data_IF_980610559974
#
_entry.id   IF_980610559974
#
_cell.length_a   1.000
_cell.length_b   1.000
_cell.length_c   1.000
_cell.angle_alpha   90.00
_cell.angle_beta   90.00
_cell.angle_gamma   90.00
#
_symmetry.space_group_name_H-M   'P 1'
#
loop_
_entity.id
_entity.type
_entity.pdbx_description
1 polymer ?
#
# COMPACT_ATOMS: atom_id res chain seq x y z
N UNK A 1 3.88 -29.11 -56.08
CA UNK A 1 2.52 -28.51 -55.12
C UNK A 1 2.94 -29.26 -53.45
N UNK A 2 3.61 -28.72 -52.44
CA UNK A 2 3.17 -28.18 -51.29
C UNK A 2 2.63 -29.29 -50.04
N UNK A 3 3.70 -28.94 -49.25
CA UNK A 3 3.56 -29.96 -47.56
C UNK A 3 5.06 -29.32 -47.33
N UNK A 4 4.06 -27.98 -46.52
CA UNK A 4 4.83 -27.08 -45.89
C UNK A 4 3.97 -26.67 -44.65
N UNK A 5 3.25 -27.20 -43.48
CA UNK A 5 2.28 -26.45 -43.17
C UNK A 5 2.30 -27.07 -41.54
N UNK A 6 2.98 -28.08 -40.77
CA UNK A 6 2.79 -28.48 -39.41
C UNK A 6 3.78 -27.66 -38.49
N UNK A 7 4.91 -26.88 -38.61
CA UNK A 7 6.20 -26.40 -38.20
C UNK A 7 5.71 -24.83 -37.62
N UNK A 8 4.59 -24.39 -37.76
CA UNK A 8 4.60 -22.85 -38.10
C UNK A 8 3.63 -22.91 -36.82
N UNK A 9 2.80 -23.91 -36.39
CA UNK A 9 1.66 -23.19 -35.38
C UNK A 9 2.55 -23.23 -33.91
N UNK A 10 3.47 -23.51 -33.23
CA UNK A 10 4.21 -22.66 -31.96
C UNK A 10 4.61 -21.55 -31.92
N UNK A 11 5.08 -21.30 -33.14
CA UNK A 11 5.92 -20.38 -33.73
C UNK A 11 4.92 -18.82 -34.10
N UNK A 12 4.00 -19.09 -34.31
CA UNK A 12 2.51 -18.21 -34.84
C UNK A 12 2.34 -17.84 -33.14
N UNK A 13 1.37 -19.18 -32.74
CA UNK A 13 0.96 -18.70 -31.03
C UNK A 13 1.87 -17.64 -30.27
N UNK A 14 3.29 -18.35 -30.62
CA UNK A 14 4.44 -17.28 -29.38
C UNK A 14 4.59 -15.93 -30.12
N UNK A 15 4.31 -15.66 -31.17
CA UNK A 15 4.47 -14.14 -31.74
C UNK A 15 2.93 -13.59 -31.71
N UNK A 16 1.63 -14.42 -31.98
CA UNK A 16 0.61 -13.63 -31.00
C UNK A 16 1.24 -13.53 -29.44
N UNK A 17 1.13 -13.95 -28.83
CA UNK A 17 1.33 -14.28 -27.20
C UNK A 17 2.46 -12.97 -27.19
N UNK A 18 3.82 -12.94 -27.77
CA UNK A 18 4.46 -11.46 -27.87
C UNK A 18 3.59 -10.06 -28.11
N UNK A 19 2.91 -10.52 -29.48
CA UNK A 19 2.04 -9.20 -29.54
C UNK A 19 1.09 -8.79 -28.89
N UNK A 20 0.42 -9.91 -28.29
CA UNK A 20 -0.69 -9.58 -27.23
C UNK A 20 -0.17 -8.85 -25.60
N UNK A 21 0.81 -8.91 -25.87
CA UNK A 21 1.64 -9.12 -24.00
C UNK A 21 2.79 -7.32 -24.69
N UNK A 22 2.76 -7.12 -25.79
CA UNK A 22 3.44 -6.11 -26.14
C UNK A 22 2.02 -5.19 -26.37
N UNK A 23 1.12 -5.22 -26.81
CA UNK A 23 -0.28 -4.65 -27.08
C UNK A 23 -0.58 -4.28 -25.37
N UNK A 24 -0.74 -5.34 -24.55
CA UNK A 24 -1.22 -4.82 -23.16
C UNK A 24 -0.26 -4.17 -22.47
N UNK A 25 1.17 -4.35 -22.76
CA UNK A 25 1.97 -3.51 -22.12
C UNK A 25 2.05 -1.96 -23.01
N UNK A 26 1.71 -1.76 -23.78
CA UNK A 26 1.52 -0.43 -24.59
C UNK A 26 0.00 -0.03 -23.92
N UNK A 27 -0.96 -0.48 -23.54
CA UNK A 27 -2.14 0.12 -22.92
C UNK A 27 -2.00 0.44 -21.72
N UNK A 28 -1.33 -0.55 -21.15
CA UNK A 28 -0.68 -0.07 -19.20
C UNK A 28 -0.38 1.20 -19.31
N UNK A 29 0.91 1.36 -20.30
CA UNK A 29 1.75 2.48 -20.21
C UNK A 29 0.56 3.71 -20.23
N UNK A 30 -0.16 3.37 -21.55
CA UNK A 30 -1.06 4.67 -22.20
C UNK A 30 -2.06 4.80 -20.65
N UNK A 31 -2.64 3.84 -20.04
CA UNK A 31 -3.50 3.91 -18.90
C UNK A 31 -2.90 4.30 -18.18
N UNK A 32 -1.45 4.34 -17.65
CA UNK A 32 -0.77 4.85 -16.34
C UNK A 32 -0.70 6.81 -16.70
N UNK A 33 0.03 7.11 -17.91
CA UNK A 33 -0.20 8.25 -18.26
C UNK A 33 -1.08 9.15 -18.24
N UNK A 34 -2.40 8.41 -18.06
CA UNK A 34 -3.82 9.37 -18.30
C UNK A 34 -4.00 9.27 -16.81
N UNK A 35 -3.77 7.90 -16.33
CA UNK A 35 -4.18 8.35 -14.88
C UNK A 35 -3.34 9.04 -13.79
N UNK A 36 -2.11 9.28 -14.15
CA UNK A 36 -0.95 10.60 -13.57
C UNK A 36 -1.65 11.75 -13.74
N UNK A 37 -2.32 12.34 -14.89
CA UNK A 37 -2.54 13.12 -15.47
C UNK A 37 -4.09 13.97 -14.52
N UNK A 38 -4.73 12.63 -14.49
CA UNK A 38 -6.07 12.54 -13.66
C UNK A 38 -5.46 12.90 -11.73
N UNK A 39 -4.26 12.21 -11.50
CA UNK A 39 -4.15 12.35 -9.69
C UNK A 39 -3.81 13.89 -9.66
N UNK A 40 -3.15 14.15 -10.74
CA UNK A 40 -2.42 15.61 -10.75
C UNK A 40 -3.74 16.66 -10.69
N UNK A 41 -4.89 16.57 -11.73
CA UNK A 41 -5.76 17.30 -11.68
C UNK A 41 -6.66 17.17 -9.95
N UNK A 42 -6.62 15.73 -9.81
CA UNK A 42 -7.36 15.44 -7.94
C UNK A 42 -6.64 16.68 -7.14
N UNK A 43 -5.33 16.61 -7.06
CA UNK A 43 -4.89 17.73 -6.41
C UNK A 43 -5.02 18.68 -6.39
N UNK A 44 -5.75 19.87 -7.78
CA UNK A 44 -6.23 20.62 -7.30
C UNK A 44 -7.90 21.27 -7.51
N UNK A 45 -8.19 19.98 -7.26
CA UNK A 45 -9.59 19.91 -7.69
C UNK A 45 -10.46 20.47 -5.67
N UNK A 46 -11.49 20.40 -5.47
CA UNK A 46 -11.97 20.66 -4.35
C UNK A 46 -11.61 19.09 -4.02
N UNK A 47 -11.56 18.56 -2.48
CA UNK A 47 -11.37 17.75 -2.43
C UNK A 47 -12.57 17.38 -1.56
N UNK A 48 -13.80 18.11 -1.50
CA UNK A 48 -14.99 17.83 -1.13
C UNK A 48 -16.10 17.31 -2.31
N UNK A 49 -15.54 18.10 -3.15
CA UNK A 49 -16.81 17.64 -4.57
C UNK A 49 -16.83 15.96 -4.59
N UNK A 50 -18.27 16.25 -4.74
CA UNK A 50 -18.58 14.20 -5.05
C UNK A 50 -17.88 13.63 -6.69
N UNK A 51 -17.96 14.39 -7.62
CA UNK A 51 -16.86 14.02 -8.88
C UNK A 51 -15.24 14.17 -8.34
N UNK A 52 -14.89 14.90 -7.57
CA UNK A 52 -13.28 14.61 -6.81
C UNK A 52 -13.38 13.53 -6.44
N UNK A 53 -14.08 13.12 -5.38
CA UNK A 53 -14.08 11.70 -4.23
C UNK A 53 -14.43 10.76 -5.16
N UNK A 54 -15.18 10.68 -6.59
CA UNK A 54 -15.85 9.31 -6.89
C UNK A 54 -14.35 9.01 -8.00
N UNK A 55 -13.66 9.80 -8.70
CA UNK A 55 -12.54 9.48 -9.46
C UNK A 55 -11.19 9.41 -8.48
N UNK A 56 -11.55 10.22 -7.07
CA UNK A 56 -10.37 9.71 -6.46
C UNK A 56 -10.33 8.04 -5.92
N UNK A 57 -11.59 7.36 -5.50
CA UNK A 57 -12.04 6.46 -5.18
C UNK A 57 -11.79 5.36 -5.92
N UNK A 58 -12.12 5.64 -7.36
CA UNK A 58 -11.81 4.74 -9.12
C UNK A 58 -10.38 4.72 -8.97
N UNK A 59 -9.73 5.73 -8.93
CA UNK A 59 -7.70 5.74 -9.26
C UNK A 59 -7.43 4.86 -7.67
N UNK A 60 -8.15 5.01 -6.32
CA UNK A 60 -7.39 3.47 -5.80
C UNK A 60 -7.36 2.53 -5.78
N UNK A 61 -8.96 1.60 -6.33
CA UNK A 61 -9.14 0.71 -6.82
C UNK A 61 -8.67 0.03 -7.69
N UNK A 62 -7.84 0.79 -8.38
CA UNK A 62 -6.74 0.40 -9.90
C UNK A 62 -5.26 0.03 -8.50
N UNK A 63 -5.15 0.76 -7.69
CA UNK A 63 -3.94 -0.09 -6.96
C UNK A 63 -4.03 -1.19 -6.57
N UNK A 64 -2.84 -1.94 -6.58
CA UNK A 64 -1.78 -2.04 -7.33
C UNK A 64 -1.50 -2.26 -8.64
N UNK A 65 -2.31 -3.10 -9.35
CA UNK A 65 -2.43 -3.26 -10.67
C UNK A 65 -2.02 -2.46 -11.75
N UNK A 66 -2.70 -1.03 -11.55
CA UNK A 66 -2.72 -0.05 -12.38
C UNK A 66 -2.58 1.28 -11.69
N UNK A 67 -1.36 1.36 -11.22
CA UNK A 67 -1.09 2.66 -10.19
C UNK A 67 -0.39 3.58 -11.38
N UNK A 68 -0.24 5.20 -11.31
CA UNK A 68 0.78 6.00 -12.02
C UNK A 68 1.87 5.93 -11.33
N UNK A 69 2.72 5.93 -12.48
CA UNK A 69 3.88 5.88 -12.46
C UNK A 69 4.82 6.30 -11.22
N UNK A 70 4.42 7.30 -10.76
CA UNK A 70 4.89 8.49 -9.46
C UNK A 70 4.13 7.03 -8.37
N UNK A 71 3.52 6.40 -7.65
CA UNK A 71 2.97 5.36 -7.17
C UNK A 71 3.57 4.13 -7.19
N UNK A 72 4.85 3.75 -7.42
CA UNK A 72 5.33 2.33 -7.73
C UNK A 72 6.44 2.31 -6.68
N UNK A 73 6.17 1.11 -6.21
CA UNK A 73 7.09 0.14 -5.88
C UNK A 73 7.13 1.13 -3.71
N UNK A 74 8.27 1.79 -3.61
CA UNK A 74 8.62 2.94 -2.16
C UNK A 74 7.66 4.19 -2.67
N UNK A 75 7.12 4.55 -3.56
CA UNK A 75 6.97 5.88 -3.70
C UNK A 75 5.36 5.18 -3.74
N UNK A 76 4.55 3.98 -3.60
CA UNK A 76 3.20 3.82 -3.36
C UNK A 76 3.02 4.44 -1.79
N UNK A 77 4.06 3.96 -0.87
CA UNK A 77 4.51 4.18 0.31
C UNK A 77 4.08 5.93 1.05
N UNK A 78 4.59 6.76 0.00
CA UNK A 78 4.26 8.18 0.48
C UNK A 78 3.31 9.01 0.14
N UNK A 79 2.98 8.52 -1.32
CA UNK A 79 1.68 9.24 -1.94
C UNK A 79 -0.10 8.72 -1.27
N UNK A 80 -0.61 7.29 -0.82
CA UNK A 80 -1.01 6.47 -0.85
C UNK A 80 -1.68 6.74 0.50
N UNK A 81 -0.96 6.94 1.19
CA UNK A 81 -0.82 6.65 2.69
C UNK A 81 -1.70 8.38 3.31
N UNK A 82 -1.24 9.50 2.62
CA UNK A 82 -1.69 10.95 2.58
C UNK A 82 -3.29 11.16 2.76
N UNK A 83 -4.00 10.17 1.57
CA UNK A 83 -5.36 9.69 1.37
C UNK A 83 -6.55 9.59 2.95
N UNK A 84 -5.10 9.40 4.09
CA UNK A 84 -6.02 8.67 4.72
C UNK A 84 -6.07 9.70 5.75
N UNK A 85 -5.70 10.90 5.52
CA UNK A 85 -6.34 12.05 6.20
C UNK A 85 -7.10 12.93 5.20
N UNK A 86 -7.92 12.34 4.23
CA UNK A 86 -8.50 12.82 3.96
C UNK A 86 -10.25 13.30 4.00
N UNK A 87 -10.80 14.37 3.98
CA UNK A 87 -11.85 14.68 4.85
C UNK A 87 -12.84 14.06 4.73
N UNK A 88 -13.18 13.13 3.50
CA UNK A 88 -14.27 12.62 2.81
C UNK A 88 -14.12 10.72 3.36
N UNK A 89 -14.63 10.00 3.83
CA UNK A 89 -14.74 9.02 4.74
C UNK A 89 -14.55 8.18 3.72
N UNK A 90 -15.63 7.95 2.22
CA UNK A 90 -15.16 6.98 1.33
C UNK A 90 -13.97 6.92 0.35
N UNK A 91 -12.83 7.99 0.35
CA UNK A 91 -11.70 8.34 0.27
C UNK A 91 -10.84 7.52 0.64
N UNK A 92 -10.81 8.01 2.30
CA UNK A 92 -9.95 7.21 3.33
C UNK A 92 -9.96 5.84 3.43
N UNK A 93 -11.45 4.85 3.40
CA UNK A 93 -12.00 3.52 3.00
C UNK A 93 -11.30 2.84 1.85
N UNK A 94 -11.27 3.91 0.84
CA UNK A 94 -10.06 3.33 -0.58
C UNK A 94 -8.99 3.30 -0.40
N UNK A 95 -8.47 4.00 0.01
CA UNK A 95 -6.91 4.17 0.60
C UNK A 95 -6.62 2.82 1.39
N UNK A 96 -7.14 2.84 2.51
CA UNK A 96 -6.89 1.57 3.35
C UNK A 96 -6.91 0.39 2.45
N UNK A 97 -8.00 0.05 1.48
CA UNK A 97 -8.36 -0.72 0.61
C UNK A 97 -6.72 -1.17 -0.62
N UNK A 98 -6.64 -0.31 -0.75
CA UNK A 98 -5.81 0.07 -1.80
C UNK A 98 -4.38 -0.57 -1.08
N UNK A 99 -3.60 0.10 0.58
CA UNK A 99 -3.02 -0.31 1.05
C UNK A 99 -2.78 -1.72 1.26
N UNK A 100 -3.82 -2.07 1.60
CA UNK A 100 -4.04 -3.69 1.76
C UNK A 100 -3.65 -4.42 0.47
N UNK A 101 -4.26 -4.34 -0.52
CA UNK A 101 -3.96 -4.89 -1.98
C UNK A 101 -2.35 -4.37 -2.40
N UNK A 102 -1.76 -3.59 -2.01
CA UNK A 102 -0.64 -3.61 -1.91
C UNK A 102 0.27 -3.89 -1.17
N UNK A 103 0.10 -4.30 0.21
CA UNK A 103 1.01 -4.48 0.90
C UNK A 103 0.80 -5.98 0.65
N UNK A 104 -0.03 -6.76 0.57
CA UNK A 104 -0.23 -8.18 0.03
C UNK A 104 0.40 -8.70 -1.34
N UNK A 105 0.69 -7.63 -2.43
CA UNK A 105 1.23 -7.96 -4.10
C UNK A 105 2.14 -7.28 -3.79
N UNK A 106 2.92 -6.27 -3.17
CA UNK A 106 4.55 -5.74 -3.67
C UNK A 106 5.41 -5.84 -2.35
N UNK A 107 5.61 -6.35 -2.20
CA UNK A 107 7.13 -7.10 -1.03
C UNK A 107 7.57 -5.61 -0.82
N UNK A 108 8.01 -4.94 -2.10
CA UNK A 108 9.25 -3.65 -1.69
C UNK A 108 8.82 -2.86 -0.88
N UNK A 109 7.07 -2.47 -1.25
CA UNK A 109 6.16 -1.28 -0.94
C UNK A 109 5.90 -1.78 0.63
N UNK A 110 6.05 -2.64 1.72
CA UNK A 110 5.03 -3.35 2.57
C UNK A 110 5.66 -2.25 3.82
N UNK A 111 7.47 -2.13 3.95
CA UNK A 111 7.39 -1.25 5.00
C UNK A 111 7.35 0.11 4.60
N UNK A 112 7.40 0.67 3.24
CA UNK A 112 7.16 2.39 3.11
C UNK A 112 5.85 2.69 3.02
N UNK A 113 4.70 1.82 2.80
CA UNK A 113 3.52 2.13 2.66
C UNK A 113 2.98 1.95 4.62
N UNK A 114 4.12 1.03 5.66
CA UNK A 114 3.39 1.23 7.09
C UNK A 114 3.94 2.65 7.80
N UNK A 115 5.58 2.79 7.22
CA UNK A 115 6.15 4.04 7.58
C UNK A 115 5.27 5.42 7.02
N UNK A 116 4.78 4.98 6.01
CA UNK A 116 3.99 6.32 5.21
C UNK A 116 3.04 6.84 6.31
N UNK A 117 1.95 5.59 6.61
CA UNK A 117 0.74 5.35 7.12
C UNK A 117 1.54 5.93 8.71
N UNK A 118 1.98 5.45 9.30
CA UNK A 118 2.32 6.11 10.68
C UNK A 118 2.96 7.54 10.56
N UNK A 119 3.32 8.32 9.31
CA UNK A 119 4.08 9.42 9.66
C UNK A 119 2.83 9.95 9.05
N UNK A 120 1.43 10.01 8.44
CA UNK A 120 0.30 10.55 8.29
C UNK A 120 -0.12 11.05 10.36
N UNK A 121 -0.22 9.96 10.59
CA UNK A 121 -0.65 10.03 12.24
C UNK A 121 -0.03 10.70 12.96
N UNK A 122 1.61 11.49 12.76
CA UNK A 122 2.06 11.77 13.16
C UNK A 122 2.41 13.34 12.71
N UNK A 123 1.80 13.67 11.56
CA UNK A 123 1.53 15.04 11.06
C UNK A 123 0.68 15.63 11.75
N UNK A 124 0.85 16.83 12.12
CA UNK A 124 0.27 17.67 12.55
C UNK A 124 -0.82 18.31 11.33
N UNK A 125 -2.10 17.99 11.59
CA UNK A 125 -3.07 18.85 10.62
C UNK A 125 -2.97 19.81 10.06
N UNK A 126 -2.16 20.82 10.60
CA UNK A 126 -1.68 22.06 10.31
C UNK A 126 -0.18 22.74 9.79
N UNK A 127 0.34 21.27 9.17
CA UNK A 127 1.53 21.44 8.16
C UNK A 127 1.58 22.48 7.27
N UNK A 128 2.38 23.18 7.51
CA UNK A 128 2.63 24.55 6.69
C UNK A 128 3.23 24.33 5.23
N UNK A 129 4.04 22.69 5.34
CA UNK A 129 4.43 21.70 4.08
C UNK A 129 3.52 21.10 2.93
N UNK A 130 2.05 21.41 3.35
CA UNK A 130 1.43 20.86 2.66
C UNK A 130 1.13 19.58 2.76
N UNK A 131 1.66 18.41 3.85
CA UNK A 131 1.68 17.15 4.00
C UNK A 131 0.28 17.11 4.79
N UNK A 132 -0.53 16.79 4.36
CA UNK A 132 -1.60 16.27 4.95
C UNK A 132 -1.82 15.46 6.63
N UNK A 133 -2.06 15.78 7.74
CA UNK A 133 -1.89 15.20 8.53
C UNK A 133 -2.96 15.06 9.32
N UNK A 134 -3.48 14.46 10.29
CA UNK A 134 -4.55 14.05 11.23
C UNK A 134 -4.77 14.61 12.19
N UNK A 135 -5.74 15.37 12.42
CA UNK A 135 -6.10 16.55 13.90
C UNK A 135 -6.34 14.93 14.97
N UNK A 136 -5.53 14.92 16.24
CA UNK A 136 -6.61 13.94 17.10
C UNK A 136 -7.93 14.06 17.96
N UNK A 137 -8.12 15.37 17.61
CA UNK A 137 -9.86 16.11 17.93
C UNK A 137 -10.55 15.63 16.65
N UNK A 138 -9.99 14.85 15.33
CA UNK A 138 -11.21 14.40 14.33
C UNK A 138 -11.22 13.25 14.42
N UNK A 139 -12.02 12.88 15.05
CA UNK A 139 -12.56 11.24 15.99
C UNK A 139 -12.47 10.47 14.75
N UNK A 140 -12.69 10.87 13.40
CA UNK A 140 -13.51 10.24 12.74
C UNK A 140 -12.12 9.61 11.87
N UNK A 141 -11.36 10.74 11.45
CA UNK A 141 -10.26 10.49 10.85
C UNK A 141 -9.09 9.49 11.43
N UNK A 142 -9.02 9.81 12.52
CA UNK A 142 -7.64 9.42 13.79
C UNK A 142 -8.34 7.58 13.69
N UNK A 143 -9.46 7.49 13.73
CA UNK A 143 -9.91 6.46 14.15
C UNK A 143 -9.84 5.35 12.85
N UNK A 144 -9.84 6.06 11.84
CA UNK A 144 -9.79 5.70 10.70
C UNK A 144 -7.60 5.11 10.13
N UNK A 145 -7.56 6.23 10.41
CA UNK A 145 -6.09 5.88 10.48
C UNK A 145 -5.45 5.08 10.78
N UNK A 146 -5.80 5.10 12.77
CA UNK A 146 -5.46 3.78 13.04
C UNK A 146 -5.85 2.45 12.88
N UNK A 147 -6.98 2.43 12.37
CA UNK A 147 -7.81 0.71 11.49
C UNK A 147 -7.08 0.57 10.17
N UNK A 148 -6.36 1.60 9.77
CA UNK A 148 -5.42 1.33 8.55
C UNK A 148 -4.55 1.01 8.65
N UNK A 149 -3.55 1.38 9.34
CA UNK A 149 -2.20 0.95 9.71
C UNK A 149 -2.84 -0.34 10.51
N UNK A 150 -3.43 -0.44 11.36
CA UNK A 150 -3.54 -1.78 12.16
C UNK A 150 -3.88 -2.98 10.84
N UNK A 151 -4.60 -2.71 9.96
CA UNK A 151 -5.42 -3.87 8.67
C UNK A 151 -3.92 -3.85 7.81
N UNK A 152 -3.13 -2.89 7.62
CA UNK A 152 -2.21 -3.26 7.17
C UNK A 152 -0.89 -3.77 7.29
N UNK A 153 -0.35 -3.79 8.57
CA UNK A 153 0.24 -4.35 9.45
C UNK A 153 -0.08 -5.69 9.70
N UNK A 154 -1.77 -6.12 10.09
CA UNK A 154 -2.08 -7.75 9.56
C UNK A 154 -1.96 -8.36 8.65
N UNK A 155 -2.17 -7.48 7.45
CA UNK A 155 -2.24 -8.00 6.08
C UNK A 155 -0.56 -8.46 5.91
N UNK A 156 0.53 -7.89 5.92
CA UNK A 156 1.75 -8.05 6.09
C UNK A 156 1.81 -9.30 6.33
N UNK A 157 1.77 -9.45 8.10
CA UNK A 157 1.70 -10.48 9.03
C UNK A 157 1.37 -11.92 8.70
N UNK A 158 -0.20 -11.75 7.77
CA UNK A 158 -0.79 -12.77 7.40
C UNK A 158 -0.33 -13.72 5.99
N UNK A 159 0.59 -12.43 5.14
CA UNK A 159 1.12 -12.95 3.88
C UNK A 159 2.65 -13.52 4.27
N UNK A 160 3.04 -13.12 5.69
CA UNK A 160 4.03 -13.79 5.60
C UNK A 160 3.97 -15.22 6.12
N UNK A 161 3.31 -15.70 7.13
CA UNK A 161 2.52 -17.07 7.34
C UNK A 161 2.16 -17.79 6.01
N UNK A 162 1.79 -16.81 5.07
CA UNK A 162 1.04 -17.70 4.09
C UNK A 162 2.56 -18.11 2.89
N UNK A 163 3.59 -17.41 3.16
CA UNK A 163 4.78 -17.72 2.40
C UNK A 163 5.53 -18.74 2.71
N UNK A 164 5.12 -19.46 4.48
CA UNK A 164 5.72 -20.08 5.16
C UNK A 164 4.85 -21.93 4.81
N UNK A 165 3.70 -21.79 4.53
CA UNK A 165 2.77 -22.76 3.80
C UNK A 165 3.20 -23.35 2.87
N UNK A 166 3.48 -22.74 2.08
CA UNK A 166 3.36 -22.58 0.25
C UNK A 166 5.13 -23.56 -0.36
N UNK A 167 5.92 -23.44 0.20
CA UNK A 167 7.39 -23.99 0.45
C UNK A 167 8.31 -23.65 0.94
N UNK A 168 9.13 -24.62 1.04
CA UNK A 168 10.84 -23.73 1.25
C UNK A 168 11.34 -23.54 0.35
N UNK A 169 11.02 -22.15 -0.43
CA UNK A 169 11.18 -21.41 -0.90
C UNK A 169 11.72 -20.22 -0.49
N UNK A 170 13.25 -19.88 -1.39
CA UNK A 170 13.81 -18.88 -0.69
C UNK A 170 13.20 -17.92 -0.55
N UNK A 171 12.78 -17.32 0.00
CA UNK A 171 12.73 -15.46 0.43
C UNK A 171 12.88 -14.63 -0.85
N UNK A 172 12.90 -14.27 -1.69
CA UNK A 172 13.81 -13.28 -2.72
C UNK A 172 14.42 -12.08 -2.19
N UNK A 173 15.22 -11.96 -2.90
CA UNK A 173 16.03 -11.29 -2.29
C UNK A 173 15.40 -9.65 -1.74
N UNK A 174 14.14 -9.32 -2.37
CA UNK A 174 13.76 -8.21 -2.65
C UNK A 174 12.73 -8.42 -0.91
N UNK A 175 12.40 -9.51 -0.55
CA UNK A 175 11.59 -10.09 0.45
C UNK A 175 12.53 -10.18 1.47
N UNK A 176 13.57 -10.70 2.04
CA UNK A 176 14.50 -10.60 2.84
C UNK A 176 15.20 -9.11 3.11
N UNK A 177 15.42 -8.24 2.11
CA UNK A 177 15.39 -7.00 2.57
C UNK A 177 14.43 -6.24 3.51
N UNK A 178 13.02 -6.37 2.59
CA UNK A 178 12.50 -5.78 3.54
C UNK A 178 11.60 -6.24 4.85
N UNK A 179 12.12 -7.55 5.33
CA UNK A 179 11.89 -8.01 6.84
C UNK A 179 13.45 -7.10 7.39
N UNK A 180 14.34 -6.79 6.78
CA UNK A 180 16.23 -6.34 7.68
C UNK A 180 15.46 -4.91 7.48
N UNK A 181 14.46 -4.04 7.19
CA UNK A 181 14.36 -2.40 7.48
C UNK A 181 13.40 -2.36 8.28
N UNK A 182 12.56 -2.96 8.60
CA UNK A 182 11.61 -2.97 9.37
C UNK A 182 11.62 -1.87 10.39
N UNK A 183 11.13 -0.79 10.96
CA UNK A 183 11.72 -0.63 12.13
C UNK A 183 10.11 -0.24 12.89
N UNK A 184 9.44 -0.58 14.24
CA UNK A 184 8.09 -0.20 14.40
C UNK A 184 8.07 0.90 15.20
N UNK A 185 9.24 1.67 15.45
CA UNK A 185 9.03 3.31 16.38
C UNK A 185 8.18 3.89 15.75
N UNK A 186 8.65 4.45 14.32
CA UNK A 186 7.51 5.10 14.08
C UNK A 186 5.67 4.47 14.49
N UNK A 187 5.54 3.55 14.01
CA UNK A 187 4.30 3.07 14.33
C UNK A 187 3.79 3.19 15.78
N UNK A 188 4.56 2.62 16.50
CA UNK A 188 4.72 2.89 18.11
C UNK A 188 4.34 4.32 18.86
N UNK A 189 5.10 5.18 18.04
CA UNK A 189 5.12 6.20 18.58
C UNK A 189 3.69 7.00 18.11
N UNK A 190 3.27 6.54 17.06
CA UNK A 190 1.66 7.04 16.34
C UNK A 190 0.77 6.61 17.29
N UNK A 191 1.08 5.29 17.65
CA UNK A 191 0.05 4.76 18.53
C UNK A 191 0.18 5.63 19.92
N UNK A 192 0.81 6.06 20.56
CA UNK A 192 1.44 6.60 21.87
C UNK A 192 0.77 7.67 21.71
N UNK A 193 0.82 8.14 20.79
CA UNK A 193 0.42 9.94 20.70
C UNK A 193 -1.24 9.63 20.38
N UNK A 194 -1.89 8.74 19.81
CA UNK A 194 -3.67 8.49 19.75
C UNK A 194 -4.06 8.01 21.04
N UNK A 195 -2.82 7.87 21.84
CA UNK A 195 -3.44 7.22 23.10
C UNK A 195 -3.77 8.43 24.04
N UNK A 196 -3.55 9.40 23.97
CA UNK A 196 -3.29 10.82 24.33
C UNK A 196 -4.89 11.52 23.73
N UNK A 197 -5.56 10.77 22.80
CA UNK A 197 -6.72 11.64 22.51
C UNK A 197 -7.95 11.64 23.42
N UNK A 198 -8.75 12.71 23.57
CA UNK A 198 -9.79 12.89 24.27
C UNK A 198 -10.83 12.06 24.13
N UNK A 199 -11.46 11.17 22.88
CA UNK A 199 -12.15 10.50 22.41
C UNK A 199 -11.57 8.65 22.86
N UNK A 200 -12.39 8.23 23.55
CA UNK A 200 -12.08 6.86 24.00
C UNK A 200 -12.31 6.07 22.21
N UNK A 201 -12.87 6.39 21.46
CA UNK A 201 -12.80 5.68 20.17
C UNK A 201 -11.22 5.23 19.34
N UNK A 202 -10.67 6.45 19.59
CA UNK A 202 -9.41 6.83 19.11
C UNK A 202 -8.21 6.29 19.93
N UNK A 203 -8.78 6.09 21.02
CA UNK A 203 -8.05 5.14 22.04
C UNK A 203 -7.73 3.54 21.92
N UNK A 204 -9.05 3.12 21.81
CA UNK A 204 -9.50 1.67 21.47
C UNK A 204 -8.17 1.44 20.04
N UNK A 205 -8.89 2.21 19.31
CA UNK A 205 -8.06 2.17 17.59
C UNK A 205 -6.80 1.99 18.05
N UNK A 206 -6.08 2.70 18.40
CA UNK A 206 -5.04 3.48 18.91
C UNK A 206 -4.02 1.78 19.67
N UNK A 207 -4.64 1.03 20.52
CA UNK A 207 -4.55 -0.15 21.17
C UNK A 207 -4.59 -1.43 20.00
N UNK A 208 -5.46 -1.52 19.50
CA UNK A 208 -5.61 -2.76 18.48
C UNK A 208 -4.82 -2.64 17.86
N UNK A 209 -3.78 -1.29 16.69
CA UNK A 209 -3.06 -0.67 16.13
C UNK A 209 -1.90 -0.85 16.75
N UNK A 210 -1.23 -1.12 17.97
CA UNK A 210 -0.10 -1.31 18.75
C UNK A 210 -0.12 -2.50 18.91
N UNK A 211 -0.96 -3.38 19.41
CA UNK A 211 -1.15 -4.73 19.24
C UNK A 211 -0.70 -5.47 17.48
N UNK A 212 -1.21 -5.23 16.76
CA UNK A 212 -1.01 -5.82 15.29
C UNK A 212 0.20 -5.14 15.16
N UNK A 213 1.15 -3.67 15.08
CA UNK A 213 2.38 -3.56 15.37
C UNK A 213 3.01 -4.47 15.98
N UNK A 214 3.73 -4.84 16.97
CA UNK A 214 3.62 -5.25 17.90
C UNK A 214 3.74 -7.25 17.29
N UNK A 215 2.22 -7.49 16.91
CA UNK A 215 2.68 -8.61 16.03
C UNK A 215 3.28 -9.03 15.23
N UNK A 216 3.30 -8.10 14.47
CA UNK A 216 3.94 -7.83 12.66
C UNK A 216 5.47 -7.83 13.19
N UNK A 217 5.92 -7.03 14.49
CA UNK A 217 7.12 -7.02 14.60
C UNK A 217 7.92 -8.55 15.42
N UNK A 218 7.18 -8.90 15.87
CA UNK A 218 7.32 -10.12 16.21
C UNK A 218 7.53 -11.38 15.16
N UNK A 219 6.40 -11.25 14.14
CA UNK A 219 6.13 -12.61 13.17
C UNK A 219 7.67 -11.77 12.45
N UNK A 220 7.82 -10.80 12.17
CA UNK A 220 9.16 -10.11 11.36
C UNK A 220 10.57 -10.94 11.78
N UNK A 221 10.69 -10.92 13.13
CA UNK A 221 11.76 -11.43 13.82
C UNK A 221 11.98 -12.51 13.92
N UNK A 222 10.91 -13.92 13.74
CA UNK A 222 10.85 -14.89 13.76
C UNK A 222 11.30 -15.66 12.05
N UNK A 223 10.59 -14.70 10.94
CA UNK A 223 10.55 -14.89 9.81
C UNK A 223 12.31 -14.60 9.45
N UNK A 224 13.09 -14.10 10.11
CA UNK A 224 14.44 -13.53 10.19
C UNK A 224 15.46 -14.75 10.15
N UNK A 225 15.87 -15.76 9.06
CA UNK A 225 16.83 -16.62 9.56
C UNK A 225 17.82 -16.60 10.32
N UNK A 226 17.87 -16.60 11.39
CA UNK A 226 19.03 -16.32 12.20
C UNK A 226 19.69 -17.01 11.59
N UNK A 227 21.06 -16.21 11.05
CA UNK A 227 22.37 -17.13 10.51
C UNK A 227 23.48 -17.86 11.65
N UNK A 228 22.71 -19.21 12.32
CA UNK A 228 22.81 -19.53 13.12
C UNK A 228 24.03 -20.91 12.59
N UNK A 229 25.15 -19.93 12.35
CA UNK A 229 26.52 -20.58 11.81
C UNK A 229 27.82 -19.34 11.56
N UNK A 230 28.00 -19.34 13.34
CA UNK A 230 29.77 -19.72 13.39
C UNK A 230 29.73 -19.70 15.07
#
# INVERSE_FOLDING_TARGET
>A
AAAGGADAAPAAVKAAAAASSATASSLVKSLRRELGATASALQRADPTSRASVVVATALLRCVPFIAPEEWRGRALGEAVPLLCAHPHPAVRAAARDAMKRAVASTVSARDAIVQGAAGVLLSPATSSTGRAGISLTDADAATSAARTLRDVCETWRLSLSSSELSSGGKLTSDGLRSIETFDPSRSEAAGLLMMCSPHAEVRVAAVEMLREVAKLSAALRHAHPSNSSH
#
